data_IF_927833865917
#
_entry.id   IF_927833865917
#
_cell.length_a   1.000
_cell.length_b   1.000
_cell.length_c   1.000
_cell.angle_alpha   90.00
_cell.angle_beta   90.00
_cell.angle_gamma   90.00
#
_symmetry.space_group_name_H-M   'P 1'
#
loop_
_entity.id
_entity.type
_entity.pdbx_description
1 polymer ?
#
# COMPACT_ATOMS: atom_id res chain seq x y z
N UNK A 1 26.68 -30.72 -47.33
CA UNK A 1 27.50 -30.87 -46.13
C UNK A 1 27.02 -30.34 -44.99
N UNK A 2 26.03 -30.59 -44.00
CA UNK A 2 26.14 -31.80 -43.24
C UNK A 2 26.92 -30.85 -42.17
N UNK A 3 26.03 -30.66 -40.95
CA UNK A 3 26.83 -30.34 -39.69
C UNK A 3 27.09 -31.34 -39.08
N UNK A 4 28.02 -31.73 -38.06
CA UNK A 4 27.44 -31.61 -36.51
C UNK A 4 28.80 -30.77 -35.68
N UNK A 5 28.86 -31.26 -34.21
CA UNK A 5 27.32 -30.56 -33.48
C UNK A 5 28.40 -29.75 -32.30
N UNK A 6 27.21 -28.91 -31.31
CA UNK A 6 27.46 -28.53 -29.98
C UNK A 6 28.82 -29.92 -29.34
N UNK A 7 29.04 -28.93 -28.12
CA UNK A 7 30.14 -29.31 -26.72
C UNK A 7 30.22 -28.29 -25.89
N UNK A 8 29.89 -28.41 -24.55
CA UNK A 8 30.37 -27.95 -23.26
C UNK A 8 30.53 -26.58 -22.86
N UNK A 9 29.64 -26.02 -22.16
CA UNK A 9 29.58 -24.95 -21.35
C UNK A 9 30.26 -25.54 -20.21
N UNK A 10 31.89 -24.94 -20.22
CA UNK A 10 32.00 -25.32 -18.31
C UNK A 10 31.92 -24.11 -17.30
N UNK A 11 31.93 -24.49 -16.13
CA UNK A 11 31.69 -23.63 -15.00
C UNK A 11 33.10 -23.16 -14.60
N UNK A 12 33.06 -21.70 -14.73
CA UNK A 12 34.28 -20.88 -13.53
C UNK A 12 33.68 -20.19 -12.79
N UNK A 13 33.64 -21.22 -11.89
CA UNK A 13 33.24 -19.96 -10.55
C UNK A 13 34.22 -20.56 -9.33
N UNK A 14 35.28 -18.88 -9.51
CA UNK A 14 36.53 -19.00 -8.31
C UNK A 14 37.10 -17.99 -8.27
N UNK A 15 37.34 -17.27 -7.55
CA UNK A 15 37.77 -16.62 -6.16
C UNK A 15 37.43 -15.00 -6.45
N UNK A 16 37.91 -14.31 -4.77
CA UNK A 16 38.10 -14.70 -3.40
C UNK A 16 38.07 -13.77 -3.01
N UNK A 17 37.64 -14.01 -1.75
CA UNK A 17 38.08 -13.37 -0.49
C UNK A 17 36.92 -13.38 0.95
N UNK A 18 37.30 -14.19 1.99
CA UNK A 18 37.64 -13.66 2.99
C UNK A 18 36.85 -13.47 4.05
N UNK A 19 35.96 -14.49 5.20
CA UNK A 19 35.63 -14.61 5.92
C UNK A 19 36.71 -14.13 6.93
N UNK A 20 36.41 -13.47 7.84
CA UNK A 20 36.60 -13.11 9.37
C UNK A 20 35.99 -13.94 10.34
N UNK A 21 36.57 -14.90 10.71
CA UNK A 21 35.98 -15.57 11.91
C UNK A 21 36.69 -15.34 13.37
N UNK A 22 36.47 -14.58 14.78
CA UNK A 22 37.46 -14.18 15.93
C UNK A 22 36.53 -15.20 17.08
N UNK A 23 36.96 -16.12 17.62
CA UNK A 23 36.33 -16.76 18.60
C UNK A 23 38.05 -16.86 19.56
N UNK A 24 37.06 -15.98 21.02
CA UNK A 24 37.82 -16.34 22.05
C UNK A 24 37.22 -15.85 23.14
N UNK A 25 36.43 -16.87 24.07
CA UNK A 25 35.98 -16.81 25.67
C UNK A 25 37.61 -16.27 26.02
N UNK A 26 37.98 -16.47 27.30
CA UNK A 26 37.64 -15.63 28.11
C UNK A 26 38.41 -15.10 29.19
N UNK A 27 38.40 -14.26 30.51
CA UNK A 27 37.72 -15.06 32.24
C UNK A 27 37.22 -13.98 32.69
N UNK A 28 36.49 -14.20 33.47
CA UNK A 28 36.08 -13.66 34.93
C UNK A 28 36.93 -13.36 36.00
N UNK A 29 37.36 -12.77 36.77
CA UNK A 29 38.16 -12.40 38.25
C UNK A 29 37.61 -11.64 38.84
N UNK A 30 37.16 -12.07 40.40
CA UNK A 30 36.55 -11.66 40.91
C UNK A 30 37.49 -10.32 42.48
N UNK A 31 36.85 -9.99 43.37
CA UNK A 31 37.71 -8.99 44.63
C UNK A 31 38.07 -8.15 44.02
N UNK A 32 37.74 -6.96 44.79
CA UNK A 32 37.25 -7.00 46.38
C UNK A 32 36.80 -5.57 46.72
N UNK A 33 36.18 -5.51 48.00
CA UNK A 33 35.55 -4.51 48.61
C UNK A 33 36.68 -3.43 49.18
N UNK A 34 35.78 -2.40 49.50
CA UNK A 34 35.68 -1.23 50.80
C UNK A 34 34.63 -0.33 50.33
N UNK A 35 33.69 0.00 51.10
CA UNK A 35 33.64 0.19 52.69
C UNK A 35 33.78 1.56 53.62
N UNK A 36 32.54 2.29 53.36
CA UNK A 36 32.38 2.94 54.21
C UNK A 36 30.76 3.76 53.96
N UNK A 37 29.58 3.73 54.38
CA UNK A 37 29.53 3.90 55.82
C UNK A 37 29.83 5.56 56.59
N UNK A 38 28.26 6.80 56.24
CA UNK A 38 27.60 6.62 57.38
C UNK A 38 26.76 8.05 57.01
N UNK A 39 25.33 7.82 57.10
CA UNK A 39 24.20 7.84 58.96
C UNK A 39 22.72 8.24 58.33
N UNK A 40 21.74 7.80 58.63
CA UNK A 40 20.69 7.78 59.05
C UNK A 40 19.66 9.11 58.42
N UNK A 41 18.45 8.98 58.97
CA UNK A 41 17.55 8.75 59.49
C UNK A 41 15.95 8.45 59.15
N UNK A 42 15.64 7.23 59.61
CA UNK A 42 14.44 7.00 60.11
C UNK A 42 13.56 7.73 59.95
N UNK A 43 12.37 7.38 59.98
CA UNK A 43 11.04 6.28 60.67
C UNK A 43 9.68 6.24 59.38
N UNK A 44 8.83 5.02 59.38
CA UNK A 44 8.94 4.28 60.76
C UNK A 44 8.93 2.42 59.77
N UNK A 45 7.43 2.28 59.60
CA UNK A 45 6.91 0.80 59.88
C UNK A 45 5.41 0.84 59.19
N UNK A 46 5.13 -0.32 58.44
CA UNK A 46 4.37 -1.13 58.92
C UNK A 46 4.16 -2.18 57.31
N UNK A 47 3.97 -3.65 57.96
CA UNK A 47 4.51 -4.66 57.26
C UNK A 47 3.21 -6.01 56.90
N UNK A 48 3.02 -6.01 55.84
CA UNK A 48 2.81 -7.52 55.27
C UNK A 48 3.30 -8.35 54.73
N UNK A 49 3.06 -9.57 55.10
CA UNK A 49 3.86 -10.54 54.19
C UNK A 49 3.28 -10.95 52.66
N UNK A 50 5.04 -11.37 51.77
CA UNK A 50 3.86 -12.07 51.09
C UNK A 50 4.75 -13.39 50.65
N UNK A 51 4.44 -14.83 51.01
CA UNK A 51 5.42 -16.02 50.59
C UNK A 51 5.13 -16.86 49.29
N UNK A 52 6.17 -16.93 48.68
CA UNK A 52 6.23 -17.45 47.52
C UNK A 52 5.04 -19.13 47.75
N UNK A 53 4.71 -19.56 46.30
CA UNK A 53 4.50 -21.07 45.95
C UNK A 53 4.21 -21.15 44.81
N UNK A 54 4.87 -22.13 44.19
CA UNK A 54 4.80 -22.66 42.63
C UNK A 54 3.30 -23.01 42.09
N UNK A 55 3.95 -23.17 40.89
CA UNK A 55 2.82 -23.29 39.52
C UNK A 55 2.35 -24.78 39.81
N UNK A 56 1.39 -25.20 38.79
CA UNK A 56 1.15 -26.86 38.70
C UNK A 56 0.79 -27.05 37.19
N UNK A 57 0.97 -28.06 36.30
CA UNK A 57 0.83 -28.10 34.27
C UNK A 57 -0.53 -28.89 34.63
N UNK A 58 -1.01 -28.31 33.72
CA UNK A 58 -2.43 -28.94 33.18
C UNK A 58 -3.03 -30.34 33.37
N UNK A 59 -4.16 -31.09 33.44
CA UNK A 59 -4.35 -31.79 33.27
C UNK A 59 -5.75 -32.02 32.39
N UNK A 60 -5.57 -33.39 30.88
CA UNK A 60 -6.91 -33.58 29.82
C UNK A 60 -8.09 -34.59 30.75
N UNK A 61 -8.90 -34.02 30.12
CA UNK A 61 -10.14 -34.45 30.72
C UNK A 61 -10.93 -34.74 29.10
N UNK A 62 -11.09 -36.12 28.69
CA UNK A 62 -12.27 -36.24 27.46
C UNK A 62 -13.76 -36.01 28.72
N UNK A 63 -14.43 -36.19 27.62
CA UNK A 63 -15.82 -36.28 28.35
C UNK A 63 -16.51 -37.08 26.55
N UNK A 64 -16.78 -38.71 26.75
CA UNK A 64 -18.00 -39.43 26.09
C UNK A 64 -19.19 -38.59 26.57
N UNK A 65 -20.26 -39.25 25.33
CA UNK A 65 -21.59 -39.29 25.65
C UNK A 65 -22.30 -39.87 24.58
N UNK A 66 -23.28 -40.63 25.37
CA UNK A 66 -24.16 -41.86 24.97
C UNK A 66 -25.53 -41.44 25.84
N UNK A 67 -26.36 -42.35 25.62
CA UNK A 67 -27.24 -42.61 24.29
C UNK A 67 -28.75 -41.81 24.63
N UNK A 68 -30.04 -42.40 23.76
CA UNK A 68 -30.51 -43.01 22.29
C UNK A 68 -31.43 -42.25 21.90
N UNK A 69 -31.58 -41.56 20.86
CA UNK A 69 -33.05 -41.78 19.97
C UNK A 69 -33.15 -42.35 18.46
N UNK A 70 -34.67 -43.02 18.59
CA UNK A 70 -35.20 -43.41 17.41
C UNK A 70 -34.58 -43.77 16.01
N UNK A 71 -34.67 -44.83 15.45
CA UNK A 71 -34.56 -45.19 14.02
C UNK A 71 -35.84 -45.43 13.52
N UNK A 72 -36.28 -45.12 12.51
CA UNK A 72 -37.47 -45.02 12.20
C UNK A 72 -37.29 -44.53 10.23
N UNK A 73 -36.51 -45.19 9.34
CA UNK A 73 -36.68 -45.57 8.00
C UNK A 73 -37.94 -44.93 7.11
N UNK A 74 -37.56 -44.30 6.35
CA UNK A 74 -38.34 -43.87 4.91
C UNK A 74 -37.20 -43.68 4.05
N UNK A 75 -38.03 -44.19 2.37
CA UNK A 75 -36.91 -44.53 1.39
C UNK A 75 -37.06 -43.29 0.92
N UNK A 76 -35.70 -42.88 0.16
CA UNK A 76 -34.59 -42.13 -0.87
C UNK A 76 -35.53 -41.25 -1.74
N UNK A 77 -34.52 -40.17 -2.12
CA UNK A 77 -34.29 -40.00 -3.36
C UNK A 77 -35.36 -38.82 -3.85
N UNK A 78 -35.33 -37.35 -3.65
CA UNK A 78 -34.91 -36.69 -4.42
C UNK A 78 -34.65 -34.92 -4.22
N UNK A 79 -33.30 -34.80 -3.66
CA UNK A 79 -33.09 -33.62 -3.02
C UNK A 79 -31.75 -33.21 -4.18
N UNK A 80 -32.14 -32.16 -4.56
CA UNK A 80 -31.43 -31.20 -5.83
C UNK A 80 -30.14 -31.01 -5.18
N UNK A 81 -29.20 -31.29 -5.82
CA UNK A 81 -27.69 -31.01 -5.37
C UNK A 81 -27.86 -29.35 -5.26
N UNK A 82 -28.01 -28.24 -4.73
CA UNK A 82 -28.09 -26.89 -4.94
C UNK A 82 -26.75 -26.92 -4.48
N UNK A 83 -25.60 -27.56 -5.53
CA UNK A 83 -23.91 -27.17 -5.42
C UNK A 83 -24.02 -25.49 -5.89
N UNK A 84 -23.96 -24.50 -5.60
CA UNK A 84 -23.64 -23.74 -6.37
C UNK A 84 -22.27 -23.87 -7.06
N UNK A 85 -22.45 -23.69 -8.25
CA UNK A 85 -21.36 -24.20 -9.29
C UNK A 85 -19.78 -23.29 -9.02
N UNK A 86 -19.30 -23.01 -7.94
CA UNK A 86 -18.14 -22.21 -7.72
C UNK A 86 -17.14 -22.40 -8.73
N UNK A 87 -17.16 -23.05 -10.18
CA UNK A 87 -16.45 -22.65 -11.27
C UNK A 87 -15.82 -21.96 -11.41
N UNK A 88 -14.29 -22.04 -11.73
CA UNK A 88 -13.38 -20.99 -12.37
C UNK A 88 -13.91 -20.13 -13.24
N UNK A 89 -14.96 -20.33 -14.29
CA UNK A 89 -16.11 -19.76 -14.98
C UNK A 89 -16.82 -18.86 -14.51
N UNK A 90 -17.74 -19.20 -13.13
CA UNK A 90 -18.34 -18.62 -12.50
C UNK A 90 -17.36 -17.07 -11.87
N UNK A 91 -16.58 -17.44 -11.64
CA UNK A 91 -15.63 -16.54 -11.01
C UNK A 91 -14.78 -15.36 -12.13
N UNK A 92 -14.43 -15.90 -12.95
CA UNK A 92 -14.02 -14.85 -13.98
C UNK A 92 -15.29 -14.36 -14.37
N UNK A 93 -16.56 -14.81 -14.68
CA UNK A 93 -17.56 -13.78 -14.96
C UNK A 93 -17.88 -12.49 -14.02
N UNK A 94 -17.82 -13.13 -12.50
CA UNK A 94 -18.05 -12.46 -11.31
C UNK A 94 -17.08 -10.81 -11.77
N UNK A 95 -15.53 -11.13 -11.96
CA UNK A 95 -14.82 -10.19 -12.49
C UNK A 95 -14.82 -9.53 -13.42
N UNK A 96 -15.43 -9.71 -14.51
CA UNK A 96 -15.54 -9.04 -15.39
C UNK A 96 -16.75 -8.24 -15.34
N UNK A 97 -18.17 -8.58 -14.53
CA UNK A 97 -18.85 -7.94 -14.23
C UNK A 97 -18.39 -6.47 -13.51
N UNK A 98 -17.62 -6.55 -12.03
CA UNK A 98 -17.28 -5.73 -11.31
C UNK A 98 -16.25 -5.11 -12.00
N UNK A 99 -15.82 -5.60 -13.26
CA UNK A 99 -14.96 -4.39 -13.99
C UNK A 99 -15.20 -4.12 -15.05
N UNK A 100 -16.74 -4.08 -15.56
CA UNK A 100 -17.46 -3.22 -16.20
C UNK A 100 -18.81 -2.49 -15.52
N UNK A 101 -18.54 -2.58 -14.02
CA UNK A 101 -19.55 -1.59 -13.07
C UNK A 101 -18.26 -0.75 -12.28
N UNK A 102 -16.94 -1.20 -12.41
CA UNK A 102 -15.92 0.06 -11.99
C UNK A 102 -15.76 1.30 -13.35
N UNK A 103 -15.84 0.40 -14.97
CA UNK A 103 -16.06 1.09 -15.90
C UNK A 103 -17.24 2.27 -15.72
N UNK A 104 -18.41 1.81 -15.43
CA UNK A 104 -19.67 2.99 -15.64
C UNK A 104 -19.34 4.07 -14.98
N UNK A 105 -18.60 3.69 -13.47
CA UNK A 105 -18.18 5.31 -12.76
C UNK A 105 -17.60 6.07 -13.24
N UNK A 106 -16.62 5.52 -14.31
CA UNK A 106 -15.74 6.52 -14.88
C UNK A 106 -14.90 6.31 -16.13
N UNK A 107 -16.16 7.01 -17.01
CA UNK A 107 -16.95 6.64 -18.22
C UNK A 107 -15.61 7.25 -19.20
N UNK A 108 -14.58 8.08 -18.83
CA UNK A 108 -13.58 8.53 -19.38
C UNK A 108 -12.18 8.10 -19.48
N UNK A 109 -12.41 6.18 -18.59
CA UNK A 109 -10.89 5.24 -18.50
C UNK A 109 -11.12 4.34 -19.93
N UNK A 110 -9.99 4.27 -20.11
CA UNK A 110 -9.79 3.38 -21.12
C UNK A 110 -9.34 1.77 -20.70
N UNK A 111 -9.98 0.92 -20.79
CA UNK A 111 -9.25 -0.37 -20.00
C UNK A 111 -8.29 -1.07 -20.76
N UNK A 112 -7.09 -2.05 -20.28
CA UNK A 112 -7.15 -1.81 -18.70
C UNK A 112 -7.16 -0.72 -18.18
N UNK A 113 -7.43 -0.52 -17.33
CA UNK A 113 -8.04 0.48 -16.12
C UNK A 113 -6.43 0.68 -15.29
N UNK A 114 -6.06 2.21 -15.47
CA UNK A 114 -4.35 2.44 -14.69
C UNK A 114 -4.95 3.97 -13.82
N UNK A 115 -4.37 3.65 -12.95
CA UNK A 115 -4.75 4.51 -11.22
C UNK A 115 -3.11 5.14 -11.10
N UNK A 116 -3.35 6.21 -10.65
CA UNK A 116 -2.38 7.13 -10.02
C UNK A 116 -2.58 7.26 -8.74
N UNK A 117 -1.61 6.43 -7.53
CA UNK A 117 -1.80 6.50 -6.21
C UNK A 117 -1.90 7.95 -5.57
N UNK A 118 -2.36 8.25 -4.54
CA UNK A 118 -2.42 9.88 -3.75
C UNK A 118 -1.53 9.00 -3.17
N UNK A 119 -0.07 10.00 -3.78
CA UNK A 119 0.81 9.76 -2.75
C UNK A 119 1.35 11.66 -2.01
N UNK A 120 1.52 11.37 -0.81
CA UNK A 120 0.79 12.60 -0.35
C UNK A 120 2.08 13.89 -0.31
N UNK A 121 1.92 15.02 -0.30
CA UNK A 121 2.57 15.86 -1.51
C UNK A 121 2.63 15.98 -2.88
N UNK A 122 2.94 15.10 -3.46
CA UNK A 122 3.68 14.46 -4.39
C UNK A 122 2.93 14.21 -5.68
N UNK A 123 1.81 14.08 -5.51
CA UNK A 123 0.73 13.70 -6.55
C UNK A 123 -0.10 14.75 -6.13
N UNK A 124 0.13 16.13 -7.60
CA UNK A 124 -0.29 16.83 -7.43
C UNK A 124 -1.67 16.87 -8.30
N UNK A 125 -2.38 18.21 -8.90
CA UNK A 125 -3.46 18.10 -9.51
C UNK A 125 -2.77 18.16 -11.00
N UNK A 126 -1.47 18.45 -11.18
CA UNK A 126 -1.20 17.97 -12.59
C UNK A 126 -0.65 17.17 -13.12
N UNK A 127 -0.01 16.02 -11.83
CA UNK A 127 -0.31 14.29 -12.29
C UNK A 127 -2.07 13.72 -12.48
N UNK A 128 -2.97 14.46 -11.51
CA UNK A 128 -4.36 13.79 -11.38
C UNK A 128 -4.90 14.07 -12.50
N UNK A 129 -4.79 15.40 -13.32
CA UNK A 129 -5.69 15.55 -14.40
C UNK A 129 -4.94 15.41 -15.94
N UNK A 130 -3.50 15.18 -15.52
CA UNK A 130 -2.53 14.60 -16.89
C UNK A 130 -3.30 12.99 -17.03
N UNK A 131 -3.18 12.42 -15.84
CA UNK A 131 -3.71 10.55 -15.55
C UNK A 131 -5.22 10.55 -16.45
N UNK A 132 -5.86 11.45 -15.85
CA UNK A 132 -7.06 11.20 -15.92
C UNK A 132 -8.14 11.93 -17.52
N UNK A 133 -6.99 12.65 -18.05
CA UNK A 133 -7.18 13.13 -19.36
C UNK A 133 -6.74 11.69 -20.53
N UNK A 134 -5.68 11.44 -20.11
CA UNK A 134 -5.32 9.82 -20.88
C UNK A 134 -5.60 8.39 -20.29
N UNK A 135 -6.95 8.60 -19.88
CA UNK A 135 -7.74 7.50 -19.99
C UNK A 135 -8.02 6.81 -18.15
N UNK A 136 -6.83 7.59 -17.72
CA UNK A 136 -6.40 6.49 -16.50
C UNK A 136 -7.71 7.23 -15.06
N UNK A 137 -7.24 7.27 -13.98
CA UNK A 137 -7.66 7.96 -13.07
C UNK A 137 -6.84 8.35 -12.02
N UNK A 138 -6.85 9.82 -12.04
CA UNK A 138 -5.51 10.25 -11.41
C UNK A 138 -6.24 10.42 -9.90
N UNK A 139 -5.54 10.36 -8.82
CA UNK A 139 -5.27 10.51 -7.57
C UNK A 139 -4.82 11.91 -6.97
N UNK A 140 -5.09 12.82 -6.68
CA UNK A 140 -4.50 14.03 -5.71
C UNK A 140 -4.21 13.26 -4.13
N UNK A 141 -2.83 13.43 -3.94
CA UNK A 141 -2.68 12.98 -2.54
C UNK A 141 -2.70 13.86 -1.82
N UNK A 142 -2.67 13.81 0.06
CA UNK A 142 -2.98 14.71 1.07
C UNK A 142 -1.41 15.74 1.03
N UNK A 143 -2.52 16.74 1.35
CA UNK A 143 -1.44 17.27 1.07
C UNK A 143 -0.25 17.86 2.92
N UNK A 144 -0.18 19.44 3.41
CA UNK A 144 0.60 19.23 4.34
C UNK A 144 -0.29 19.37 5.33
N UNK A 145 -1.30 20.42 5.33
CA UNK A 145 -2.81 20.33 6.09
C UNK A 145 -4.29 19.78 6.01
N UNK A 146 -5.18 19.50 6.09
CA UNK A 146 -6.55 19.50 5.43
C UNK A 146 -6.68 20.67 5.10
N UNK A 147 -6.85 21.43 4.41
CA UNK A 147 -7.01 22.72 4.02
C UNK A 147 -6.13 22.83 2.55
N UNK A 148 -5.22 22.15 2.24
CA UNK A 148 -4.88 21.99 0.82
C UNK A 148 -5.22 21.02 -0.27
N UNK A 149 -6.72 20.21 0.68
CA UNK A 149 -7.40 19.49 -0.10
C UNK A 149 -8.22 20.29 -1.31
N UNK A 150 -8.43 21.19 -0.60
CA UNK A 150 -9.95 22.41 -1.43
C UNK A 150 -8.94 23.18 -2.91
N UNK A 151 -7.76 23.79 -2.35
CA UNK A 151 -6.96 24.75 -3.06
C UNK A 151 -6.46 23.53 -4.54
N UNK A 152 -5.78 22.17 -4.04
CA UNK A 152 -5.77 21.47 -4.88
C UNK A 152 -6.84 21.08 -6.07
N UNK A 153 -8.12 20.74 -4.95
CA UNK A 153 -9.31 20.70 -6.33
C UNK A 153 -9.55 21.64 -6.79
N UNK A 154 -9.36 23.07 -6.68
CA UNK A 154 -9.51 23.74 -7.39
C UNK A 154 -8.83 23.92 -8.29
N UNK A 155 -7.33 23.80 -8.18
CA UNK A 155 -6.16 23.97 -9.52
C UNK A 155 -6.65 23.05 -10.15
N UNK A 156 -7.29 21.92 -9.74
CA UNK A 156 -7.30 20.61 -10.41
C UNK A 156 -8.38 21.03 -11.81
N UNK A 157 -9.57 21.44 -11.26
CA UNK A 157 -10.80 22.00 -12.29
C UNK A 157 -10.46 22.87 -13.18
N UNK A 158 -9.62 24.23 -12.77
CA UNK A 158 -9.05 25.47 -13.49
C UNK A 158 -7.54 24.88 -14.89
N UNK A 159 -7.32 23.58 -14.28
CA UNK A 159 -6.48 22.83 -15.20
C UNK A 159 -7.26 21.97 -16.28
N UNK A 160 -8.67 21.84 -16.07
CA UNK A 160 -9.52 20.76 -16.59
C UNK A 160 -9.91 22.17 -17.60
N UNK A 161 -10.51 23.28 -17.12
CA UNK A 161 -10.93 24.17 -17.90
C UNK A 161 -9.63 25.21 -18.60
N UNK A 162 -8.58 25.02 -18.66
CA UNK A 162 -7.85 25.64 -19.27
C UNK A 162 -7.75 25.62 -20.59
N UNK A 163 -7.45 26.58 -22.11
CA UNK A 163 -7.75 26.35 -23.51
C UNK A 163 -6.81 25.66 -23.99
N UNK A 164 -5.72 25.38 -23.32
CA UNK A 164 -4.64 24.41 -24.13
C UNK A 164 -5.04 23.28 -23.84
N UNK A 165 -6.61 22.19 -23.05
CA UNK A 165 -6.92 21.45 -22.86
C UNK A 165 -7.80 21.04 -23.28
N UNK A 166 -9.06 21.88 -24.20
CA UNK A 166 -10.01 22.46 -24.66
C UNK A 166 -10.67 21.20 -25.89
N UNK A 167 -9.22 20.71 -26.05
CA UNK A 167 -9.84 19.44 -27.10
C UNK A 167 -10.17 18.27 -25.81
N UNK A 168 -10.45 18.62 -24.96
CA UNK A 168 -10.68 17.30 -23.98
C UNK A 168 -11.77 17.49 -23.51
N UNK A 169 -12.99 16.87 -23.77
CA UNK A 169 -14.39 16.54 -23.27
C UNK A 169 -14.31 15.47 -22.29
N UNK A 170 -14.48 15.70 -20.94
CA UNK A 170 -14.98 14.44 -20.02
C UNK A 170 -16.23 13.79 -20.59
N UNK A 171 -16.10 12.57 -21.00
CA UNK A 171 -17.12 11.58 -21.73
C UNK A 171 -18.21 11.49 -20.79
N UNK A 172 -19.36 12.12 -20.11
CA UNK A 172 -20.22 12.28 -19.18
C UNK A 172 -19.92 12.44 -17.73
N UNK A 173 -21.09 12.81 -17.07
CA UNK A 173 -20.96 12.42 -15.46
C UNK A 173 -20.52 14.35 -15.22
N UNK A 174 -20.85 14.59 -14.17
CA UNK A 174 -21.02 15.69 -13.77
C UNK A 174 -19.73 16.09 -12.57
N UNK A 175 -18.93 15.23 -11.98
CA UNK A 175 -18.01 14.91 -11.10
C UNK A 175 -16.56 15.27 -11.79
N UNK A 176 -15.59 16.24 -10.72
CA UNK A 176 -14.47 16.59 -11.20
C UNK A 176 -14.01 15.05 -11.44
N UNK A 177 -13.18 15.07 -12.86
CA UNK A 177 -12.42 13.49 -13.42
C UNK A 177 -11.38 13.11 -12.62
N UNK A 178 -11.48 13.38 -11.19
CA UNK A 178 -10.03 12.88 -10.15
C UNK A 178 -10.70 12.81 -9.01
N UNK A 179 -9.97 11.50 -8.53
CA UNK A 179 -9.79 11.48 -6.99
C UNK A 179 -9.10 12.39 -6.33
N UNK A 180 -9.58 12.41 -4.78
CA UNK A 180 -8.31 12.74 -3.85
C UNK A 180 -8.31 11.58 -2.51
N UNK A 181 -6.86 11.58 -1.90
CA UNK A 181 -6.85 10.62 -0.82
C UNK A 181 -6.69 11.27 0.69
N UNK A 182 -6.87 10.91 1.56
CA UNK A 182 -7.28 10.97 2.34
C UNK A 182 -6.65 10.45 3.76
N UNK A 183 -6.29 11.18 4.57
CA UNK A 183 -5.41 10.33 5.77
C UNK A 183 -6.16 10.29 7.19
N UNK A 184 -6.90 9.03 7.48
CA UNK A 184 -8.20 8.84 8.19
C UNK A 184 -7.11 9.33 9.68
N UNK A 185 -6.15 9.12 10.32
CA UNK A 185 -5.16 9.00 11.53
C UNK A 185 -4.70 10.49 11.81
N UNK A 186 -4.89 11.47 11.20
CA UNK A 186 -4.19 13.07 10.88
C UNK A 186 -4.70 14.19 10.11
N UNK A 187 -6.28 13.34 9.11
CA UNK A 187 -7.11 14.12 8.47
C UNK A 187 -8.16 14.86 9.66
N UNK A 188 -8.87 16.05 8.71
CA UNK A 188 -9.72 16.67 8.88
C UNK A 188 -11.20 16.56 8.31
N UNK A 189 -12.35 15.30 8.61
CA UNK A 189 -12.99 14.53 8.29
C UNK A 189 -13.98 15.81 7.45
N UNK A 190 -13.94 17.04 8.37
CA UNK A 190 -15.05 18.18 8.04
C UNK A 190 -14.36 19.14 6.99
N UNK A 191 -13.75 19.40 6.67
CA UNK A 191 -13.11 20.21 5.98
C UNK A 191 -12.25 19.18 4.62
N UNK A 192 -12.88 17.74 4.53
CA UNK A 192 -12.33 17.35 3.35
C UNK A 192 -13.80 16.87 2.48
N UNK A 193 -15.15 16.72 3.93
CA UNK A 193 -16.19 16.87 3.34
C UNK A 193 -16.72 18.39 2.76
N UNK A 194 -16.27 19.27 3.24
CA UNK A 194 -16.38 21.15 2.85
C UNK A 194 -16.23 20.72 1.15
N UNK A 195 -14.58 20.21 1.22
CA UNK A 195 -14.37 20.20 -0.35
C UNK A 195 -14.37 19.64 -1.43
N UNK A 196 -14.76 18.19 -0.71
CA UNK A 196 -15.91 17.27 -0.88
C UNK A 196 -17.17 17.94 -2.09
N UNK A 197 -17.90 18.27 -1.34
CA UNK A 197 -19.48 18.91 -1.22
C UNK A 197 -19.12 19.87 -2.58
N UNK A 198 -17.95 20.99 -2.09
CA UNK A 198 -18.00 21.93 -3.47
C UNK A 198 -17.04 21.40 -4.83
N UNK A 199 -16.53 20.90 -4.63
CA UNK A 199 -15.67 20.06 -5.87
C UNK A 199 -16.04 19.35 -7.06
N UNK A 200 -17.36 18.21 -5.59
CA UNK A 200 -17.37 16.66 -6.25
C UNK A 200 -16.45 15.68 -6.79
N UNK A 201 -15.25 15.80 -6.51
CA UNK A 201 -14.23 14.45 -7.03
C UNK A 201 -14.83 13.24 -7.33
N UNK A 202 -14.71 12.44 -8.29
CA UNK A 202 -15.25 11.27 -8.66
C UNK A 202 -14.48 10.09 -7.26
N UNK A 203 -13.74 10.36 -6.87
CA UNK A 203 -13.48 9.41 -5.59
C UNK A 203 -12.46 9.79 -4.65
N UNK A 204 -13.60 9.54 -3.40
CA UNK A 204 -12.12 9.96 -2.46
C UNK A 204 -11.84 8.48 -1.54
N UNK A 205 -10.45 8.31 -1.70
CA UNK A 205 -9.44 7.11 -1.11
C UNK A 205 -9.38 7.35 0.07
N UNK A 206 -9.55 6.36 1.36
CA UNK A 206 -9.67 6.55 2.43
C UNK A 206 -8.27 5.68 2.75
N UNK A 207 -7.18 5.82 3.75
CA UNK A 207 -6.57 4.99 4.02
C UNK A 207 -5.76 5.25 5.81
N UNK A 208 -5.11 5.04 5.83
CA UNK A 208 -4.47 5.03 7.35
C UNK A 208 -5.59 5.18 8.22
N UNK A 209 -6.23 4.09 8.44
CA UNK A 209 -7.08 4.32 10.24
C UNK A 209 -6.51 4.00 11.32
N UNK A 210 -6.74 4.71 12.43
CA UNK A 210 -6.00 4.72 13.58
C UNK A 210 -7.29 3.48 14.26
N UNK A 211 -8.06 3.64 14.30
CA UNK A 211 -9.33 3.03 15.21
C UNK A 211 -10.07 1.54 14.34
N UNK A 212 -9.24 1.78 13.33
CA UNK A 212 -10.07 0.40 11.96
C UNK A 212 -11.48 0.75 11.29
N UNK A 213 -12.25 -0.31 11.57
CA UNK A 213 -13.49 0.04 11.17
C UNK A 213 -14.25 1.38 11.05
N UNK A 214 -14.24 1.87 12.46
CA UNK A 214 -14.50 3.02 12.91
C UNK A 214 -14.20 4.52 12.69
N UNK A 215 -13.05 4.50 11.95
CA UNK A 215 -12.96 5.27 11.58
C UNK A 215 -13.43 5.62 9.90
N UNK A 216 -13.07 4.23 9.66
CA UNK A 216 -13.72 4.45 8.25
C UNK A 216 -15.08 4.70 7.72
N UNK A 217 -15.74 3.76 8.54
CA UNK A 217 -17.32 4.39 8.53
C UNK A 217 -17.80 5.39 8.72
N UNK A 218 -17.00 5.99 9.89
CA UNK A 218 -17.16 8.03 10.48
C UNK A 218 -16.95 8.74 9.05
N UNK A 219 -15.23 8.41 8.27
CA UNK A 219 -15.09 9.03 7.22
C UNK A 219 -16.03 8.87 5.61
N UNK A 220 -16.91 7.49 5.57
CA UNK A 220 -17.07 7.07 4.41
C UNK A 220 -18.90 7.97 4.77
N UNK A 221 -19.44 7.64 5.40
CA UNK A 221 -20.66 8.42 5.81
C UNK A 221 -20.71 9.63 5.76
N UNK A 222 -19.75 10.50 6.27
CA UNK A 222 -19.58 11.95 6.21
C UNK A 222 -19.39 12.61 4.57
N UNK A 223 -18.80 11.85 4.06
CA UNK A 223 -18.15 12.43 2.93
C UNK A 223 -19.87 12.41 1.82
N UNK A 224 -20.17 10.38 1.76
CA UNK A 224 -21.01 10.58 1.18
C UNK A 224 -22.69 11.33 0.94
N UNK A 225 -22.39 11.83 2.61
CA UNK A 225 -23.14 12.73 2.81
C UNK A 225 -23.17 14.19 2.58
N UNK A 226 -21.82 14.16 2.05
CA UNK A 226 -21.30 15.53 1.47
C UNK A 226 -21.29 15.38 -0.36
N UNK A 227 -21.21 13.96 -0.91
CA UNK A 227 -21.64 14.21 -1.94
C UNK A 227 -21.80 12.80 -2.60
N UNK A 228 -22.78 12.54 -2.39
CA UNK A 228 -23.96 11.14 -2.49
C UNK A 228 -23.59 10.64 -4.33
N UNK A 229 -22.76 11.33 -4.95
CA UNK A 229 -22.38 10.55 -6.22
C UNK A 229 -20.49 10.40 -6.11
N UNK A 230 -20.23 10.90 -5.34
CA UNK A 230 -19.06 10.54 -5.26
C UNK A 230 -17.86 9.12 -4.44
N UNK A 231 -17.55 8.03 -5.10
CA UNK A 231 -17.08 6.40 -5.07
C UNK A 231 -16.66 6.62 -3.98
N UNK A 232 -16.13 5.96 -2.88
CA UNK A 232 -15.25 5.76 -1.67
C UNK A 232 -14.88 4.54 -1.83
N UNK A 233 -13.09 4.76 -1.77
CA UNK A 233 -12.43 3.88 -2.21
C UNK A 233 -11.59 3.46 -0.74
N UNK A 234 -11.32 2.43 -0.28
CA UNK A 234 -10.65 1.94 1.18
C UNK A 234 -9.41 1.29 0.42
N UNK A 235 -8.47 1.72 0.83
CA UNK A 235 -6.36 0.85 0.34
C UNK A 235 -6.62 0.02 2.05
N UNK A 236 -6.72 -1.62 1.71
CA UNK A 236 -6.65 -2.39 2.48
C UNK A 236 -5.19 -3.20 2.21
N UNK A 237 -4.60 -3.59 3.38
CA UNK A 237 -3.11 -4.88 3.14
C UNK A 237 -3.10 -6.04 3.93
N UNK A 238 -4.56 -6.04 4.62
CA UNK A 238 -4.67 -7.54 4.98
C UNK A 238 -6.20 -8.13 4.65
N UNK A 239 -6.55 -9.46 4.56
CA UNK A 239 -7.72 -10.20 4.39
C UNK A 239 -8.72 -9.50 5.42
N UNK A 240 -8.50 -9.39 6.96
CA UNK A 240 -9.42 -9.04 7.91
C UNK A 240 -9.78 -7.51 7.48
N UNK A 241 -8.69 -6.58 6.97
CA UNK A 241 -9.15 -5.09 6.87
C UNK A 241 -10.46 -5.11 5.83
N UNK A 242 -10.19 -6.04 4.61
CA UNK A 242 -11.26 -6.29 3.38
C UNK A 242 -12.55 -6.96 3.88
N UNK A 243 -12.22 -7.94 4.76
CA UNK A 243 -13.22 -8.37 5.47
C UNK A 243 -14.24 -7.61 6.51
N UNK A 244 -13.90 -6.80 7.26
CA UNK A 244 -14.30 -5.77 8.35
C UNK A 244 -14.95 -4.91 7.44
N UNK A 245 -14.52 -4.00 6.26
CA UNK A 245 -14.83 -3.07 5.57
C UNK A 245 -16.10 -3.63 4.54
N UNK A 246 -16.56 -5.15 4.31
CA UNK A 246 -17.63 -5.41 3.55
C UNK A 246 -18.59 -6.49 4.23
N UNK A 247 -18.17 -7.27 5.10
CA UNK A 247 -19.33 -8.03 5.88
C UNK A 247 -19.60 -7.13 7.52
N UNK A 248 -19.57 -5.95 8.07
CA UNK A 248 -19.84 -5.77 9.05
C UNK A 248 -21.38 -4.76 8.42
N UNK A 249 -22.59 -5.95 9.24
CA UNK A 249 -24.01 -5.41 9.24
C UNK A 249 -24.02 -4.38 9.91
N UNK A 250 -23.37 -3.72 10.48
CA UNK A 250 -23.36 -2.06 10.98
C UNK A 250 -22.58 -1.10 10.24
N UNK A 251 -22.06 -1.47 9.52
CA UNK A 251 -21.37 -0.55 8.42
C UNK A 251 -22.62 -0.21 7.49
N UNK A 252 -22.79 0.92 7.89
CA UNK A 252 -23.65 1.40 7.20
C UNK A 252 -23.74 2.40 5.75
N UNK A 253 -22.21 2.38 5.57
CA UNK A 253 -21.40 2.56 3.97
C UNK A 253 -20.54 2.22 4.20
N UNK A 254 -20.23 0.59 3.26
CA UNK A 254 -19.19 -0.17 2.69
C UNK A 254 -18.87 0.86 1.41
N UNK A 255 -17.78 0.50 1.54
CA UNK A 255 -16.91 1.47 0.03
C UNK A 255 -17.27 0.66 -0.89
N UNK A 256 -16.54 1.97 -1.90
CA UNK A 256 -17.46 1.18 -3.37
C UNK A 256 -16.12 0.44 -4.49
N UNK A 257 -15.19 0.56 -4.01
CA UNK A 257 -13.83 -0.32 -4.18
C UNK A 257 -13.09 -0.43 -3.07
N UNK A 258 -12.31 -1.46 -3.44
CA UNK A 258 -11.24 -1.94 -2.31
C UNK A 258 -10.33 -1.86 -3.00
N UNK A 259 -9.08 -1.20 -2.59
CA UNK A 259 -7.39 -1.03 -3.09
C UNK A 259 -6.64 -2.13 -2.47
N UNK A 260 -6.21 -3.35 -3.25
CA UNK A 260 -5.17 -4.16 -2.26
C UNK A 260 -4.18 -3.89 -2.46
N UNK A 261 -3.60 -3.56 -1.36
CA UNK A 261 -1.90 -3.23 -0.81
C UNK A 261 -0.82 -3.65 -0.69
N UNK A 262 -0.12 -4.45 -2.03
CA UNK A 262 0.92 -5.54 -1.60
C UNK A 262 2.08 -4.84 -1.01
N UNK A 263 2.77 -5.46 -0.12
CA UNK A 263 3.97 -5.42 0.81
C UNK A 263 5.21 -4.80 0.17
N UNK A 264 5.35 -4.74 -1.32
CA UNK A 264 6.23 -3.92 -2.28
C UNK A 264 6.01 -2.53 -2.28
N UNK A 265 4.59 -1.82 -2.49
CA UNK A 265 4.32 -0.65 -2.16
C UNK A 265 5.34 0.38 -1.55
N UNK A 266 5.62 1.41 -2.44
CA UNK A 266 6.25 2.59 -1.94
C UNK A 266 5.42 3.37 -0.45
N UNK A 267 6.39 3.91 -0.03
CA UNK A 267 5.65 4.72 1.01
C UNK A 267 4.95 3.86 2.23
N UNK A 268 3.93 4.20 3.18
CA UNK A 268 2.73 4.24 4.07
C UNK A 268 2.24 2.65 3.57
N UNK A 269 2.25 1.47 4.37
CA UNK A 269 1.95 0.70 4.44
C UNK A 269 1.71 -0.77 5.10
N UNK A 270 1.08 -1.81 5.56
CA UNK A 270 1.64 -2.65 6.24
C UNK A 270 2.98 -2.84 6.64
N UNK A 271 2.99 -2.74 8.05
CA UNK A 271 4.30 -2.64 8.58
C UNK A 271 5.38 -3.98 9.02
N UNK A 272 4.55 -5.26 9.16
CA UNK A 272 4.78 -6.50 9.26
C UNK A 272 4.10 -7.30 9.15
N UNK A 273 2.83 -7.58 8.29
CA UNK A 273 1.68 -8.34 8.30
C UNK A 273 0.92 -8.14 6.90
N UNK A 274 2.08 -7.57 6.21
CA UNK A 274 1.51 -7.49 4.41
C UNK A 274 1.85 -8.45 4.07
N UNK A 275 1.55 -8.74 2.65
CA UNK A 275 1.60 -9.78 1.54
C UNK A 275 1.66 -9.23 0.42
N UNK A 276 2.15 -9.68 -1.15
CA UNK A 276 2.53 -9.59 -2.13
C UNK A 276 0.74 -9.77 -2.98
N UNK A 277 0.67 -8.48 -3.36
CA UNK A 277 -1.17 -8.35 -4.15
C UNK A 277 -1.88 -9.75 -4.86
N UNK A 278 -0.15 -10.51 -5.27
CA UNK A 278 -0.65 -11.85 -6.49
C UNK A 278 -1.54 -12.70 -5.39
N UNK A 279 -1.15 -12.45 -3.87
CA UNK A 279 -1.52 -13.69 -3.20
C UNK A 279 -2.41 -12.79 -2.92
N UNK A 280 -2.48 -11.36 -2.25
CA UNK A 280 -3.65 -11.81 -1.42
C UNK A 280 -4.83 -11.04 -1.83
N UNK A 281 -5.01 -10.15 -3.13
CA UNK A 281 -6.29 -10.22 -4.04
C UNK A 281 -6.88 -10.96 -4.24
N UNK A 282 -6.40 -12.10 -4.62
CA UNK A 282 -7.61 -13.69 -5.00
C UNK A 282 -8.19 -13.95 -3.63
N UNK A 283 -7.49 -14.04 -2.79
CA UNK A 283 -7.39 -14.29 -1.31
C UNK A 283 -8.90 -13.71 -0.66
N UNK A 284 -8.69 -11.92 -1.16
CA UNK A 284 -9.75 -11.25 -0.80
C UNK A 284 -10.91 -11.23 -1.97
N UNK A 285 -10.74 -11.77 -3.36
CA UNK A 285 -11.93 -12.01 -4.18
C UNK A 285 -13.07 -13.48 -3.47
N UNK A 286 -11.90 -14.17 -3.70
CA UNK A 286 -12.65 -15.58 -2.85
C UNK A 286 -13.34 -15.09 -1.52
N UNK A 287 -13.05 -14.59 -0.54
CA UNK A 287 -13.37 -14.53 0.62
C UNK A 287 -14.65 -13.12 0.50
N UNK A 288 -14.69 -12.45 -0.28
CA UNK A 288 -15.56 -11.40 -0.46
C UNK A 288 -16.95 -11.64 -1.09
N UNK A 289 -16.46 -12.60 -2.32
CA UNK A 289 -18.01 -13.43 -3.71
C UNK A 289 -19.37 -12.93 -2.86
N UNK A 290 -19.91 -13.56 -1.72
CA UNK A 290 -20.88 -13.38 -1.21
C UNK A 290 -21.58 -12.54 -0.75
N UNK A 291 -20.70 -11.26 -0.27
CA UNK A 291 -20.73 -10.23 -0.08
C UNK A 291 -21.53 -9.59 -1.06
N UNK A 292 -23.07 -9.63 -0.69
CA UNK A 292 -23.87 -8.22 -1.72
C UNK A 292 -23.49 -8.73 -3.36
N UNK A 293 -23.42 -7.71 -4.40
CA UNK A 293 -23.46 -7.74 -5.33
C UNK A 293 -21.84 -7.54 -5.89
N UNK A 294 -20.93 -8.16 -4.76
CA UNK A 294 -19.36 -8.25 -4.88
C UNK A 294 -18.80 -6.76 -5.11
N UNK A 295 -17.34 -6.65 -4.64
CA UNK A 295 -16.84 -5.40 -4.79
C UNK A 295 -15.57 -5.13 -5.88
N UNK A 296 -15.35 -4.27 -6.29
CA UNK A 296 -14.37 -4.25 -7.52
C UNK A 296 -12.63 -4.06 -6.25
N UNK A 297 -12.12 -5.12 -7.27
CA UNK A 297 -10.95 -5.00 -6.78
C UNK A 297 -9.74 -4.48 -7.17
N UNK A 298 -9.11 -3.39 -6.90
CA UNK A 298 -7.77 -2.52 -7.64
C UNK A 298 -6.50 -3.16 -6.69
N UNK A 299 -5.56 -3.63 -7.83
CA UNK A 299 -3.93 -4.29 -7.14
C UNK A 299 -3.30 -2.86 -7.36
N UNK A 300 -2.71 -2.71 -5.80
CA UNK A 300 -1.26 -2.10 -5.73
C UNK A 300 -0.33 -2.55 -5.43
N UNK A 301 0.59 -1.36 -5.77
CA UNK A 301 2.41 -2.31 -5.34
C UNK A 301 2.92 -2.83 -6.44
N UNK A 302 4.12 -2.81 -6.37
CA UNK A 302 4.76 -3.49 -7.35
C UNK A 302 4.76 -2.99 -8.98
N UNK A 303 3.43 -2.93 -9.13
CA UNK A 303 3.30 -2.76 -10.47
C UNK A 303 4.38 -1.18 -11.39
N UNK A 304 5.01 -1.25 -12.13
CA UNK A 304 5.14 -0.20 -13.16
C UNK A 304 5.37 0.24 -14.17
N UNK A 305 4.69 -1.49 -15.59
CA UNK A 305 4.48 -1.28 -16.77
C UNK A 305 3.90 -2.91 -16.80
N UNK A 306 3.38 -3.05 -18.06
CA UNK A 306 2.23 -3.87 -18.94
C UNK A 306 2.41 -4.87 -18.00
N UNK A 307 3.36 -5.86 -17.73
CA UNK A 307 3.79 -6.80 -17.37
C UNK A 307 2.98 -7.02 -15.59
N UNK A 308 2.80 -5.83 -14.73
CA UNK A 308 2.44 -5.67 -13.26
C UNK A 308 1.02 -5.72 -14.14
N UNK A 309 0.38 -5.12 -14.78
CA UNK A 309 -0.83 -5.16 -14.93
C UNK A 309 -1.14 -6.27 -15.71
N UNK A 310 -0.74 -7.16 -16.12
CA UNK A 310 -1.13 -8.78 -16.81
C UNK A 310 -0.98 -9.65 -15.39
N UNK A 311 -0.51 -9.20 -14.88
CA UNK A 311 -0.58 -10.08 -13.56
C UNK A 311 -1.18 -10.00 -12.86
N UNK A 312 -1.67 -8.20 -12.14
CA UNK A 312 -2.79 -8.18 -11.69
C UNK A 312 -4.74 -8.49 -11.84
N UNK A 313 -4.48 -8.34 -13.53
CA UNK A 313 -5.61 -8.66 -14.07
C UNK A 313 -5.51 -10.50 -13.85
N UNK A 314 -4.53 -10.98 -14.20
CA UNK A 314 -4.71 -13.04 -13.82
C UNK A 314 -5.18 -13.30 -12.88
N UNK A 315 -4.77 -12.41 -11.75
CA UNK A 315 -5.06 -13.20 -10.19
C UNK A 315 -6.58 -12.02 -9.96
N UNK A 316 -7.24 -11.37 -10.86
CA UNK A 316 -8.64 -11.35 -10.55
C UNK A 316 -9.13 -9.61 -10.70
N UNK A 317 -7.89 -8.85 -10.64
CA UNK A 317 -8.26 -7.71 -10.30
C UNK A 317 -8.96 -6.49 -11.43
N UNK A 318 -10.10 -5.87 -11.06
CA UNK A 318 -10.98 -4.96 -12.03
C UNK A 318 -9.39 -3.93 -12.72
N UNK A 319 -8.51 -3.59 -11.95
CA UNK A 319 -7.35 -2.34 -12.72
C UNK A 319 -6.07 -2.36 -11.30
N UNK A 320 -5.54 -1.38 -12.22
CA UNK A 320 -4.42 -1.36 -11.07
C UNK A 320 -3.97 -0.28 -10.66
N UNK A 321 -3.21 0.36 -9.59
CA UNK A 321 -2.79 1.84 -8.89
C UNK A 321 -1.06 1.28 -9.26
N UNK A 322 -0.60 2.33 -9.78
CA UNK A 322 0.70 2.70 -10.02
C UNK A 322 1.14 4.04 -8.88
N UNK A 323 2.27 3.64 -8.31
CA UNK A 323 2.25 4.76 -7.33
C UNK A 323 3.69 5.30 -8.02
N UNK A 324 4.72 4.62 -7.39
CA UNK A 324 6.42 4.96 -8.17
C UNK A 324 6.28 5.50 -9.06
N UNK A 325 6.12 4.31 -10.00
CA UNK A 325 6.14 4.72 -11.52
C UNK A 325 5.86 6.20 -11.71
N UNK A 326 4.95 6.63 -11.20
CA UNK A 326 4.32 8.25 -11.22
C UNK A 326 5.35 9.04 -10.74
N UNK A 327 6.07 8.99 -9.84
CA UNK A 327 6.81 9.86 -9.06
C UNK A 327 8.07 10.01 -10.01
N UNK A 328 8.45 9.12 -11.47
CA UNK A 328 9.32 9.14 -12.54
C UNK A 328 8.16 9.90 -13.45
N UNK A 329 7.68 10.73 -13.05
CA UNK A 329 6.90 11.72 -14.40
C UNK A 329 7.19 13.24 -14.40
N UNK A 330 6.91 13.79 -15.47
CA UNK A 330 7.32 15.35 -15.49
C UNK A 330 6.15 16.13 -14.21
N UNK A 331 4.99 15.56 -14.16
CA UNK A 331 4.09 16.23 -13.23
C UNK A 331 3.99 16.45 -11.59
N UNK A 332 4.80 15.03 -11.49
CA UNK A 332 5.18 14.48 -9.79
C UNK A 332 5.58 15.49 -9.10
N UNK A 333 4.89 16.30 -7.93
CA UNK A 333 5.38 17.76 -7.31
C UNK A 333 6.66 17.19 -6.18
N UNK A 334 8.31 16.58 -7.13
CA UNK A 334 8.91 16.06 -6.18
C UNK A 334 10.53 16.98 -6.53
N UNK A 335 11.28 16.69 -6.21
CA UNK A 335 12.68 17.42 -6.77
C UNK A 335 13.15 16.67 -7.17
N UNK A 336 14.38 17.48 -7.98
CA UNK A 336 15.23 16.26 -9.47
C UNK A 336 15.60 15.69 -8.19
N UNK A 337 16.58 16.02 -7.56
CA UNK A 337 17.29 15.09 -7.00
C UNK A 337 16.69 14.00 -6.41
N UNK A 338 15.15 13.87 -5.83
CA UNK A 338 14.26 12.45 -5.02
C UNK A 338 14.08 11.82 -6.77
N UNK A 339 13.41 12.41 -8.04
CA UNK A 339 13.26 12.29 -9.23
C UNK A 339 14.61 10.54 -9.89
N UNK A 340 15.60 11.62 -9.60
CA UNK A 340 17.21 10.90 -10.27
C UNK A 340 17.19 10.02 -9.71
N UNK A 341 16.56 10.17 -7.87
CA UNK A 341 17.17 8.52 -7.23
C UNK A 341 16.13 7.20 -7.47
N UNK A 342 14.73 7.65 -7.96
CA UNK A 342 13.42 6.94 -7.92
C UNK A 342 14.28 6.26 -9.29
N UNK A 343 14.54 6.94 -10.57
CA UNK A 343 15.27 5.77 -11.87
C UNK A 343 16.79 5.26 -11.49
N UNK A 344 17.98 5.91 -10.79
CA UNK A 344 18.96 5.60 -10.33
C UNK A 344 18.83 4.05 -9.70
N UNK A 345 17.99 4.26 -8.69
CA UNK A 345 17.67 2.84 -8.04
C UNK A 345 17.23 1.62 -8.40
N UNK A 346 18.38 0.25 -8.44
CA UNK A 346 17.69 -0.63 -8.74
C UNK A 346 18.10 -2.08 -8.05
N UNK A 347 17.35 -3.55 -7.98
CA UNK A 347 17.06 -4.36 -6.68
C UNK A 347 16.84 -4.02 -5.81
N UNK A 348 15.48 -3.74 -5.90
CA UNK A 348 14.38 -2.97 -4.63
C UNK A 348 14.57 -3.64 -4.19
N UNK A 349 14.55 -5.26 -3.68
CA UNK A 349 14.86 -5.69 -2.50
C UNK A 349 15.40 -6.09 -1.59
N UNK A 350 16.56 -6.03 -1.90
CA UNK A 350 17.78 -5.13 -1.72
C UNK A 350 17.99 -3.76 -1.04
N UNK A 351 18.16 -2.59 -1.63
CA UNK A 351 17.75 -1.42 -1.68
C UNK A 351 16.57 -0.50 -0.97
N UNK A 352 15.14 -1.06 -1.18
CA UNK A 352 14.52 -0.89 -0.49
C UNK A 352 13.78 -1.10 1.31
N UNK A 353 13.49 -0.54 2.20
CA UNK A 353 13.10 -0.74 3.57
C UNK A 353 12.07 -0.37 4.43
N UNK A 354 11.53 -1.05 4.92
CA UNK A 354 10.15 -0.45 5.85
C UNK A 354 10.61 0.24 7.14
N UNK A 355 10.68 1.49 7.41
CA UNK A 355 11.06 2.31 8.66
C UNK A 355 10.93 3.41 8.79
N UNK A 356 10.22 4.04 10.03
CA UNK A 356 10.04 4.98 10.20
C UNK A 356 11.35 6.27 10.77
N UNK A 357 12.62 5.84 10.61
CA UNK A 357 13.34 6.61 10.39
C UNK A 357 13.10 7.90 9.68
N UNK A 358 12.98 7.87 8.20
CA UNK A 358 12.75 8.80 7.24
C UNK A 358 11.44 9.70 7.44
N UNK A 359 10.49 9.15 9.01
CA UNK A 359 9.37 10.03 8.91
C UNK A 359 9.96 10.62 10.39
N UNK A 360 10.95 10.22 11.46
CA UNK A 360 11.40 11.00 12.29
C UNK A 360 12.41 11.95 11.72
N UNK A 361 13.45 11.84 10.97
CA UNK A 361 14.17 12.77 10.54
C UNK A 361 13.46 14.17 9.67
N UNK A 362 12.17 13.70 9.24
CA UNK A 362 11.40 14.74 8.55
C UNK A 362 10.68 15.41 9.58
N UNK A 363 10.76 15.16 10.75
CA UNK A 363 9.54 15.45 11.89
C UNK A 363 8.52 15.21 11.96
N UNK A 364 7.82 13.92 11.40
CA UNK A 364 6.49 13.54 10.99
C UNK A 364 6.71 12.30 12.08
N UNK A 365 5.74 11.94 13.51
CA UNK A 365 5.71 11.26 14.36
C UNK A 365 4.36 11.01 14.66
N UNK A 366 3.71 10.05 14.96
CA UNK A 366 2.91 9.53 15.71
C UNK A 366 1.60 8.51 14.65
N UNK A 367 2.37 8.28 13.51
CA UNK A 367 1.76 7.33 12.73
C UNK A 367 1.24 6.07 13.39
N UNK A 368 0.34 5.08 13.05
CA UNK A 368 -0.50 4.29 13.79
C UNK A 368 0.53 3.13 13.41
N UNK A 369 0.73 2.36 14.23
CA UNK A 369 1.60 1.28 14.61
C UNK A 369 1.86 0.04 13.65
N UNK A 370 0.94 -0.16 12.51
CA UNK A 370 0.15 -1.14 11.94
C UNK A 370 1.04 -0.60 10.98
N UNK A 371 1.24 0.90 10.53
CA UNK A 371 1.73 1.35 9.10
C UNK A 371 3.38 1.76 9.22
N UNK A 372 4.11 1.00 8.40
CA UNK A 372 5.62 1.57 8.10
C UNK A 372 5.83 1.89 6.78
N UNK A 373 6.38 2.94 6.17
CA UNK A 373 6.99 3.08 5.41
C UNK A 373 7.90 2.93 4.42
N UNK A 374 7.76 2.61 3.25
CA UNK A 374 9.01 1.72 2.37
C UNK A 374 9.99 2.87 1.75
N UNK A 375 10.83 2.56 1.43
CA UNK A 375 12.21 4.29 1.53
C UNK A 375 13.16 3.47 0.68
N UNK A 376 14.06 3.95 -0.29
CA UNK A 376 15.35 3.62 -0.88
C UNK A 376 15.93 3.69 0.33
N UNK A 377 17.32 2.72 0.76
CA UNK A 377 17.84 3.38 1.28
C UNK A 377 19.72 3.42 1.23
N UNK A 378 19.81 4.93 1.91
CA UNK A 378 21.20 5.58 1.54
C UNK A 378 21.75 5.89 2.91
N UNK A 379 22.42 6.93 3.13
CA UNK A 379 24.05 7.05 4.14
C UNK A 379 22.63 7.20 5.65
N UNK A 380 21.80 7.48 5.30
CA UNK A 380 21.03 8.11 6.72
C UNK A 380 20.23 6.34 7.66
N UNK A 381 20.43 5.69 6.56
CA UNK A 381 19.98 4.31 6.65
C UNK A 381 21.29 3.52 7.14
N UNK A 382 22.25 3.44 6.53
CA UNK A 382 23.31 2.66 6.88
C UNK A 382 24.13 3.38 8.05
N UNK A 383 24.04 4.85 8.11
CA UNK A 383 24.42 5.03 9.92
C UNK A 383 23.12 4.55 10.89
N UNK A 384 22.47 4.57 10.85
CA UNK A 384 21.43 3.84 12.13
C UNK A 384 21.25 2.82 12.22
N UNK A 385 21.32 2.11 11.06
CA UNK A 385 22.03 -0.03 11.36
C UNK A 385 23.52 0.28 11.64
N UNK A 386 24.44 1.28 11.84
CA UNK A 386 25.67 1.52 12.32
C UNK A 386 25.62 1.69 13.42
N UNK A 387 24.29 2.05 14.51
CA UNK A 387 24.24 2.26 15.78
C UNK A 387 24.70 3.62 16.09
N UNK A 388 24.75 4.64 15.19
CA UNK A 388 25.02 5.99 14.98
C UNK A 388 23.57 6.85 15.39
N UNK A 389 23.44 7.75 16.53
CA UNK A 389 22.93 8.17 17.37
C UNK A 389 21.54 9.11 16.56
N UNK A 390 20.42 9.20 16.66
CA UNK A 390 19.07 9.85 16.30
C UNK A 390 19.69 11.45 15.78
N UNK A 391 19.92 11.83 17.04
CA UNK A 391 20.30 13.11 16.61
C UNK A 391 21.34 14.07 15.82
N UNK A 392 21.95 13.06 15.77
CA UNK A 392 23.53 12.57 14.90
C UNK A 392 23.39 12.83 13.16
N UNK A 393 22.41 12.08 12.83
CA UNK A 393 21.82 11.51 11.79
C UNK A 393 20.79 12.54 11.58
N UNK A 394 19.64 13.32 12.46
CA UNK A 394 18.82 14.35 12.22
C UNK A 394 19.90 15.75 12.05
N UNK A 395 20.77 16.11 12.38
CA UNK A 395 21.68 17.32 12.32
C UNK A 395 22.30 16.94 10.67
N UNK A 396 22.78 15.58 10.02
CA UNK A 396 23.42 15.49 8.99
C UNK A 396 21.95 15.98 7.97
N UNK A 397 20.98 15.05 8.18
CA UNK A 397 19.78 15.48 7.31
C UNK A 397 19.11 17.31 7.47
N UNK A 398 19.14 17.91 8.35
CA UNK A 398 19.16 19.27 8.23
C UNK A 398 20.21 19.59 7.44
N UNK A 399 21.37 19.45 7.59
CA UNK A 399 22.09 19.96 6.86
C UNK A 399 21.96 19.76 5.10
N UNK A 400 21.46 18.54 4.87
CA UNK A 400 21.55 18.17 3.60
C UNK A 400 20.77 19.39 2.84
N UNK A 401 19.17 19.06 3.42
CA UNK A 401 17.93 19.80 2.97
C UNK A 401 18.45 20.83 2.31
N UNK A 402 19.65 21.79 3.08
CA UNK A 402 20.03 22.98 2.45
C UNK A 402 20.67 23.21 1.32
N UNK A 403 21.33 21.88 0.95
CA UNK A 403 22.51 21.72 -0.30
C UNK A 403 21.32 21.29 -1.31
N UNK A 404 19.90 21.32 -1.96
CA UNK A 404 19.39 20.97 -2.77
C UNK A 404 19.61 19.66 -3.22
N UNK A 405 19.63 19.38 -4.09
CA UNK A 405 19.31 18.10 -4.95
C UNK A 405 20.29 16.90 -4.73
N UNK A 406 21.56 16.92 -4.52
CA UNK A 406 22.20 16.44 -3.26
C UNK A 406 22.33 15.88 -2.47
N UNK A 407 20.69 16.31 -2.12
CA UNK A 407 20.49 15.27 -0.48
C UNK A 407 19.99 13.95 -0.69
N UNK A 408 19.99 13.61 -1.92
CA UNK A 408 19.41 12.55 -2.44
C UNK A 408 20.64 11.42 -2.77
N UNK A 409 20.17 10.46 -3.31
CA UNK A 409 21.24 9.46 -3.73
C UNK A 409 21.57 8.60 -2.56
N UNK A 410 22.79 7.43 -3.09
CA UNK A 410 23.25 6.34 -2.40
C UNK A 410 23.88 6.94 -0.92
N UNK A 411 24.79 8.44 -1.06
CA UNK A 411 25.21 9.40 -0.25
C UNK A 411 24.47 10.18 0.45
N UNK A 412 23.52 10.65 0.41
CA UNK A 412 22.60 11.15 0.50
C UNK A 412 21.49 10.97 2.47
N UNK A 413 21.19 12.04 2.38
CA UNK A 413 20.50 11.91 3.68
C UNK A 413 19.08 12.16 3.77
N UNK A 414 18.10 12.64 2.90
CA UNK A 414 16.88 12.72 2.61
C UNK A 414 16.48 12.03 2.50
N UNK A 415 14.70 11.67 2.55
CA UNK A 415 14.19 10.26 2.57
C UNK A 415 13.69 10.24 1.02
N UNK A 416 13.58 9.41 0.04
CA UNK A 416 13.14 8.56 -1.27
C UNK A 416 12.26 7.57 -0.82
N UNK A 417 10.76 7.71 -1.32
CA UNK A 417 9.31 7.06 -0.59
C UNK A 417 9.06 6.28 -1.63
N UNK A 418 10.10 5.18 -2.14
CA UNK A 418 9.56 4.47 -3.49
C UNK A 418 9.06 2.97 -3.06
N UNK A 419 8.57 2.21 -4.23
CA UNK A 419 8.26 0.70 -4.25
C UNK A 419 9.32 -0.29 -4.49
N UNK A 420 9.08 -1.41 -3.76
CA UNK A 420 10.13 -2.20 -4.27
C UNK A 420 10.51 -2.46 -5.79
N UNK A 421 9.54 -2.03 -6.70
CA UNK A 421 9.87 -2.42 -7.87
C UNK A 421 10.72 -0.78 -8.85
N UNK A 422 11.58 -0.11 -7.86
CA UNK A 422 12.38 1.00 -8.70
C UNK A 422 13.09 0.30 -9.57
N UNK A 423 13.68 -0.93 -9.50
CA UNK A 423 14.74 -1.37 -11.15
C UNK A 423 13.93 -1.61 -12.44
N UNK A 424 12.66 -1.34 -12.42
CA UNK A 424 11.70 -1.01 -13.30
C UNK A 424 11.85 0.08 -14.24
N UNK A 425 11.48 1.06 -13.33
CA UNK A 425 11.55 2.56 -13.56
C UNK A 425 13.07 3.36 -14.04
N UNK A 426 13.08 3.47 -15.33
CA UNK A 426 14.30 3.82 -16.04
C UNK A 426 14.61 5.00 -16.57
N UNK A 427 12.82 5.76 -16.79
CA UNK A 427 13.17 7.36 -17.75
C UNK A 427 11.83 7.64 -16.89
N UNK A 428 12.13 9.25 -16.73
CA UNK A 428 10.87 10.40 -16.69
C UNK A 428 10.38 10.59 -17.68
N UNK A 429 9.26 10.54 -17.52
CA UNK A 429 8.16 10.38 -19.00
C UNK A 429 7.17 11.38 -19.01
N UNK A 430 6.13 11.37 -19.66
CA UNK A 430 5.21 12.09 -19.72
C UNK A 430 3.77 11.34 -18.84
N UNK A 431 3.03 11.72 -17.60
CA UNK A 431 2.02 10.81 -17.30
C UNK A 431 0.97 10.01 -17.99
N UNK A 432 0.40 11.01 -18.97
CA UNK A 432 0.01 10.89 -20.55
C UNK A 432 0.72 9.54 -20.97
N UNK A 433 1.44 9.54 -21.33
CA UNK A 433 2.64 8.55 -21.98
C UNK A 433 2.95 7.20 -20.77
N UNK A 434 2.83 7.81 -19.79
CA UNK A 434 3.13 6.38 -18.52
C UNK A 434 1.92 5.46 -18.80
N UNK A 435 0.80 6.19 -18.61
CA UNK A 435 -0.85 5.74 -18.73
C UNK A 435 -0.66 4.96 -20.13
N UNK A 436 -0.45 5.38 -21.32
CA UNK A 436 -0.94 5.19 -22.23
C UNK A 436 0.43 3.87 -22.70
N UNK A 437 1.30 3.56 -22.59
CA UNK A 437 2.26 2.79 -22.95
C UNK A 437 2.16 1.64 -22.30
N UNK A 438 1.97 1.76 -20.59
CA UNK A 438 1.64 0.54 -19.31
C UNK A 438 0.25 -0.02 -20.09
N UNK A 439 -0.82 0.90 -20.71
CA UNK A 439 -1.37 0.16 -21.17
C UNK A 439 -1.34 -1.06 -22.29
N UNK A 440 -0.70 -0.19 -23.70
CA UNK A 440 -0.26 -0.92 -24.23
C UNK A 440 0.20 -2.34 -24.56
N UNK A 441 0.89 -2.43 -23.60
CA UNK A 441 2.21 -3.29 -23.22
C UNK A 441 1.51 -4.29 -23.03
N UNK A 442 0.69 -3.97 -21.77
CA UNK A 442 -0.39 -5.07 -21.60
C UNK A 442 -1.55 -5.87 -22.81
N UNK A 443 -1.75 -4.80 -23.41
CA UNK A 443 -2.69 -5.69 -24.55
C UNK A 443 -1.62 -5.92 -25.37
N UNK A 444 -0.88 -5.93 -25.64
CA UNK A 444 0.51 -6.39 -26.36
C UNK A 444 0.69 -8.02 -25.89
N UNK A 445 0.98 -7.83 -24.22
CA UNK A 445 1.88 -9.45 -23.60
C UNK A 445 0.58 -10.19 -23.83
N UNK A 446 -1.05 -9.50 -23.48
CA UNK A 446 -2.50 -10.47 -23.67
C UNK A 446 -2.60 -11.20 -25.04
N UNK A 447 -2.49 -10.79 -25.85
CA UNK A 447 -2.49 -11.03 -27.19
C UNK A 447 -1.72 -11.87 -27.69
N UNK A 448 0.08 -11.20 -27.62
CA UNK A 448 1.03 -12.60 -27.52
C UNK A 448 1.09 -13.82 -26.77
N UNK A 449 0.03 -13.55 -25.79
CA UNK A 449 0.80 -15.10 -24.60
C UNK A 449 -0.97 -15.60 -25.32
N UNK A 450 -1.96 -15.39 -25.80
CA UNK A 450 -3.12 -15.94 -25.94
C UNK A 450 -3.07 -16.35 -27.52
N UNK A 451 -1.99 -16.36 -28.15
CA UNK A 451 -1.57 -16.84 -29.46
C UNK A 451 -2.62 -15.71 -30.47
N UNK A 452 -2.88 -14.42 -30.36
CA UNK A 452 -2.97 -13.45 -31.14
C UNK A 452 -2.26 -12.50 -31.82
#
# INVERSE_FOLDING_TARGET
MTLPPHGRWVSVLLSRNRIFALSSEAPLSAFRNNGNERKSSTTSRQSRLIQHAASPQPRSIAKSFSTSASLTNNNNSDTTNASTDSTMEGNLRQTVTLRQRLTASYPWMTPPLIVAAPMRVMSGPELAVAVSRAGGLGFIGPGLSPESTAADLETAKELLAAPENADWQQPGGTLLPIGVGLQLWNGDVDAAAAAVARYRPAAVWLFAPRHGQADVDAWAGRLRAASPGTQVWLQVGTLREALDAVRDASSSSPPDVLVVQGAEAGGHGRASDGTGFVTLLPEIADATRGCGDGIPLVAAGGVADGRGVVAALGVGAAGVVMGTRFLASHEARIKKGYQDEVIRATDGGANTVRTHLYNHLRGTFGWPDQFSPRTIVNRSWVEHQAGTPFEEIKKRHDEAISKGDVAWGPDGWTATYAGANVGLIRSVDGASDIVKTTRNEAVTIIQTLSGQ
#
